data_IF_890338709701
#
_entry.id   IF_890338709701
#
_cell.length_a   1.000
_cell.length_b   1.000
_cell.length_c   1.000
_cell.angle_alpha   90.00
_cell.angle_beta   90.00
_cell.angle_gamma   90.00
#
_symmetry.space_group_name_H-M   'P 1'
#
loop_
_entity.id
_entity.type
_entity.pdbx_description
1 polymer ?
#
# COMPACT_ATOMS: atom_id res chain seq x y z
N UNK A 1 66.76 -14.52 -31.65
CA UNK A 1 66.12 -15.56 -31.04
C UNK A 1 64.63 -14.78 -29.90
N UNK A 2 63.30 -15.58 -31.11
CA UNK A 2 62.42 -14.97 -30.95
C UNK A 2 61.20 -15.44 -29.97
N UNK A 3 60.41 -14.65 -29.08
CA UNK A 3 59.23 -15.13 -29.46
C UNK A 3 58.71 -16.18 -27.78
N UNK A 4 57.86 -16.37 -27.17
CA UNK A 4 57.09 -16.05 -26.90
C UNK A 4 56.49 -15.91 -25.06
N UNK A 5 55.83 -14.89 -24.96
CA UNK A 5 54.75 -15.15 -23.38
C UNK A 5 53.35 -15.62 -23.77
N UNK A 6 52.97 -16.42 -22.81
CA UNK A 6 51.73 -17.02 -22.81
C UNK A 6 50.57 -15.98 -22.01
N UNK A 7 49.90 -15.36 -22.17
CA UNK A 7 48.52 -15.10 -22.22
C UNK A 7 47.94 -15.19 -21.08
N UNK A 8 47.61 -14.59 -20.41
CA UNK A 8 46.55 -14.08 -19.86
C UNK A 8 45.22 -15.07 -19.93
N UNK A 9 45.33 -16.16 -18.96
CA UNK A 9 43.67 -16.69 -19.11
C UNK A 9 43.00 -16.01 -18.20
N UNK A 10 42.21 -14.45 -18.35
CA UNK A 10 41.34 -13.34 -18.09
C UNK A 10 40.10 -14.67 -18.58
N UNK A 11 39.35 -15.60 -17.91
CA UNK A 11 37.71 -16.03 -18.36
C UNK A 11 36.87 -15.85 -17.44
N UNK A 12 36.38 -14.19 -18.23
CA UNK A 12 35.45 -14.30 -18.11
C UNK A 12 34.37 -14.83 -17.33
N UNK A 13 34.21 -13.76 -15.95
CA UNK A 13 33.05 -13.89 -15.30
C UNK A 13 32.05 -13.10 -15.87
N UNK A 14 31.01 -13.85 -16.58
CA UNK A 14 29.81 -13.20 -16.91
C UNK A 14 29.08 -13.58 -15.60
N UNK A 15 28.92 -11.49 -15.57
CA UNK A 15 27.82 -10.96 -14.79
C UNK A 15 26.78 -11.40 -15.33
N UNK A 16 25.84 -12.50 -15.12
CA UNK A 16 25.08 -12.19 -14.87
C UNK A 16 23.77 -11.23 -14.24
N UNK A 17 23.36 -10.15 -14.88
CA UNK A 17 22.42 -9.61 -14.30
C UNK A 17 21.42 -9.63 -14.66
N UNK A 18 20.38 -11.01 -14.45
CA UNK A 18 19.01 -11.53 -14.24
C UNK A 18 18.48 -11.29 -13.14
N UNK A 19 17.22 -10.69 -13.19
CA UNK A 19 16.68 -10.30 -12.18
C UNK A 19 16.28 -8.86 -11.81
N UNK A 20 16.24 -7.58 -12.89
CA UNK A 20 15.76 -6.39 -11.88
C UNK A 20 13.97 -6.32 -12.61
N UNK A 21 13.59 -7.10 -13.15
CA UNK A 21 12.49 -7.05 -13.85
C UNK A 21 11.03 -7.23 -13.00
N UNK A 22 10.94 -7.36 -11.96
CA UNK A 22 9.71 -7.36 -10.75
C UNK A 22 9.69 -5.79 -10.33
N UNK A 23 10.06 -4.56 -10.48
CA UNK A 23 10.21 -3.30 -9.80
C UNK A 23 9.64 -2.30 -10.51
N UNK A 24 9.92 -2.57 -12.06
CA UNK A 24 9.30 -1.66 -13.06
C UNK A 24 7.87 -1.12 -13.02
N UNK A 25 7.21 -2.07 -12.28
CA UNK A 25 5.58 -2.26 -12.65
C UNK A 25 4.69 -2.05 -11.21
N UNK A 26 5.65 -2.28 -10.37
CA UNK A 26 4.64 -1.83 -8.95
C UNK A 26 4.17 -0.56 -8.81
N UNK A 27 2.64 -0.64 -8.31
CA UNK A 27 2.01 0.56 -8.33
C UNK A 27 2.77 1.46 -7.22
N UNK A 28 2.13 3.04 -7.97
CA UNK A 28 2.74 3.68 -7.01
C UNK A 28 1.78 3.73 -5.27
N UNK A 29 1.16 3.27 -5.56
CA UNK A 29 -0.10 3.45 -3.94
C UNK A 29 0.50 1.92 -3.45
N UNK A 30 0.92 1.04 -3.67
CA UNK A 30 1.84 0.04 -2.93
C UNK A 30 3.01 0.59 -1.86
N UNK A 31 3.34 1.84 -1.97
CA UNK A 31 4.49 2.62 -1.99
C UNK A 31 4.22 3.23 -0.22
N UNK A 32 3.11 3.43 -0.21
CA UNK A 32 2.41 4.12 0.73
C UNK A 32 0.83 3.42 1.90
N UNK A 33 1.01 3.18 2.79
CA UNK A 33 -0.28 2.69 3.57
C UNK A 33 -1.49 3.40 3.54
N UNK A 34 -2.03 4.99 3.11
CA UNK A 34 -2.50 5.98 3.20
C UNK A 34 -2.62 7.15 2.17
N UNK A 35 -3.61 7.59 1.46
CA UNK A 35 -3.70 8.39 0.88
C UNK A 35 -4.74 9.12 0.56
N UNK A 36 -5.49 10.74 -0.17
CA UNK A 36 -6.39 11.00 -0.12
C UNK A 36 -6.64 11.32 -1.65
N UNK A 37 -7.59 11.10 -2.87
CA UNK A 37 -7.86 11.11 -3.97
C UNK A 37 -9.12 11.76 -4.49
N UNK A 38 -8.94 12.43 -4.27
CA UNK A 38 -10.28 13.55 -4.89
C UNK A 38 -11.37 13.57 -3.08
N UNK A 39 -12.55 13.18 -3.27
CA UNK A 39 -12.53 13.23 -1.80
C UNK A 39 -12.78 11.66 -1.20
N UNK A 40 -11.72 10.98 -1.64
CA UNK A 40 -12.04 9.87 -1.07
C UNK A 40 -10.77 9.76 -0.42
N UNK A 41 -10.42 8.62 0.51
CA UNK A 41 -9.75 8.10 1.39
C UNK A 41 -8.99 6.86 1.15
N UNK A 42 -8.10 6.46 0.66
CA UNK A 42 -7.32 5.16 0.47
C UNK A 42 -7.03 4.41 1.54
N UNK A 43 -7.00 3.30 1.11
CA UNK A 43 -5.68 2.77 2.52
C UNK A 43 -5.29 1.38 1.74
N UNK A 44 -3.84 1.20 1.77
CA UNK A 44 -3.55 -0.24 1.39
C UNK A 44 -3.01 -0.40 2.58
N UNK A 45 -3.88 -2.08 2.20
CA UNK A 45 -3.18 -3.18 3.08
C UNK A 45 -1.92 -4.63 2.16
N UNK A 46 -1.10 -4.74 2.62
CA UNK A 46 -0.05 -5.79 2.53
C UNK A 46 0.04 -6.80 3.01
N UNK A 47 -0.18 -7.70 2.38
CA UNK A 47 0.59 -9.25 3.03
C UNK A 47 1.75 -10.12 1.91
N UNK A 48 3.11 -9.94 2.99
CA UNK A 48 4.48 -10.43 2.64
C UNK A 48 4.44 -11.91 2.91
N UNK A 49 4.99 -12.52 1.40
CA UNK A 49 5.29 -13.89 1.72
C UNK A 49 4.21 -14.90 2.37
N UNK A 50 3.17 -14.62 1.45
CA UNK A 50 1.93 -15.72 1.61
C UNK A 50 2.07 -16.92 1.18
N UNK A 51 1.73 -18.13 1.68
CA UNK A 51 1.92 -19.02 0.56
C UNK A 51 0.92 -19.83 -0.57
N UNK A 52 0.01 -18.57 -0.86
CA UNK A 52 -0.90 -18.67 -2.00
C UNK A 52 -1.40 -17.24 -2.14
N UNK A 53 -1.99 -17.13 -3.00
CA UNK A 53 -2.69 -15.77 -3.31
C UNK A 53 -3.85 -15.31 -3.05
N UNK A 54 -4.81 -16.41 -2.75
CA UNK A 54 -6.26 -16.55 -1.88
C UNK A 54 -5.64 -16.07 -0.59
N UNK A 55 -5.23 -16.46 -0.01
CA UNK A 55 -4.26 -15.91 1.80
C UNK A 55 -3.52 -14.64 1.22
N UNK A 56 -2.71 -14.43 0.83
CA UNK A 56 -1.90 -13.32 0.30
C UNK A 56 -3.38 -12.06 0.45
N UNK A 57 -4.44 -12.27 -0.55
CA UNK A 57 -5.57 -11.13 -0.90
C UNK A 57 -6.50 -11.05 0.42
N UNK A 58 -6.60 -12.15 1.39
CA UNK A 58 -7.41 -12.08 2.83
C UNK A 58 -6.25 -11.22 3.67
N UNK A 59 -5.36 -11.58 3.99
CA UNK A 59 -4.16 -10.96 4.58
C UNK A 59 -4.48 -9.19 4.30
N UNK A 60 -4.04 -9.49 3.07
CA UNK A 60 -4.14 -7.41 2.59
C UNK A 60 -5.20 -6.71 2.65
N UNK A 61 -6.27 -7.17 2.23
CA UNK A 61 -7.37 -7.10 3.33
C UNK A 61 -7.61 -6.53 4.82
N UNK A 62 -7.48 -7.65 5.42
CA UNK A 62 -7.33 -7.66 6.74
C UNK A 62 -6.46 -6.75 7.03
N UNK A 63 -5.07 -6.21 6.47
CA UNK A 63 -4.66 -5.06 6.97
C UNK A 63 -4.69 -3.70 6.55
N UNK A 64 -5.37 -3.89 5.49
CA UNK A 64 -5.91 -1.83 4.57
C UNK A 64 -7.55 -1.85 5.77
N UNK A 65 -8.36 -2.90 6.14
CA UNK A 65 -9.22 -2.86 6.90
C UNK A 65 -8.46 -2.71 9.15
N UNK A 66 -7.73 -2.79 8.90
CA UNK A 66 -6.86 -2.77 10.00
C UNK A 66 -6.31 -1.32 10.33
N UNK A 67 -5.99 -0.71 8.90
CA UNK A 67 -5.65 0.82 8.63
C UNK A 67 -6.46 1.38 8.85
N UNK A 68 -7.90 1.09 8.83
CA UNK A 68 -9.10 2.09 8.44
C UNK A 68 -9.22 2.05 9.78
N UNK A 69 -9.20 1.16 10.47
CA UNK A 69 -9.65 1.18 12.06
C UNK A 69 -8.30 2.18 12.67
N UNK A 70 -7.12 1.72 12.62
CA UNK A 70 -6.05 2.58 13.07
C UNK A 70 -6.31 4.41 12.81
N UNK A 71 -7.22 4.73 11.57
CA UNK A 71 -7.08 6.05 11.75
C UNK A 71 -8.19 6.34 11.67
N UNK A 72 -9.45 6.09 12.16
CA UNK A 72 -10.73 6.16 12.56
C UNK A 72 -10.73 6.15 13.89
N UNK A 73 -9.70 5.29 14.69
CA UNK A 73 -9.91 5.03 15.77
C UNK A 73 -11.04 4.49 16.26
N UNK A 74 -11.81 3.98 14.99
CA UNK A 74 -13.62 3.71 15.79
C UNK A 74 -13.10 1.95 16.09
N UNK A 75 -13.81 1.58 17.59
CA UNK A 75 -13.68 0.14 18.00
C UNK A 75 -14.34 -0.57 17.20
N UNK A 76 -15.54 -0.47 16.20
CA UNK A 76 -15.82 -1.09 15.11
C UNK A 76 -16.42 -0.35 13.65
N UNK A 77 -16.05 -1.09 12.98
CA UNK A 77 -16.34 -0.64 11.40
C UNK A 77 -17.01 -1.50 11.07
N UNK A 78 -17.54 -2.13 10.95
CA UNK A 78 -19.06 -3.16 10.97
C UNK A 78 -20.01 -2.19 9.85
N UNK A 79 -19.88 -2.71 8.68
CA UNK A 79 -21.51 -1.63 7.77
C UNK A 79 -20.21 -0.43 7.55
N UNK A 80 -19.50 -0.44 7.50
CA UNK A 80 -18.47 1.44 6.87
C UNK A 80 -18.28 0.76 5.44
N UNK A 81 -18.94 1.57 4.38
CA UNK A 81 -18.84 1.21 3.10
C UNK A 81 -17.06 1.45 2.79
N UNK A 82 -16.69 0.34 3.00
CA UNK A 82 -14.99 -0.03 1.98
C UNK A 82 -14.91 -0.90 1.03
N UNK A 83 -14.65 -0.35 -0.27
CA UNK A 83 -14.93 -0.86 -1.41
C UNK A 83 -13.77 -1.32 -1.96
N UNK A 84 -13.15 -2.90 -2.32
CA UNK A 84 -12.11 -2.85 -3.19
C UNK A 84 -12.15 -2.04 -4.03
N UNK A 85 -10.82 -1.77 -4.74
CA UNK A 85 -10.65 -0.60 -5.41
C UNK A 85 -9.68 -1.94 -6.82
N UNK A 86 -8.80 -1.92 -5.76
CA UNK A 86 -7.82 -2.90 -6.85
C UNK A 86 -6.67 -3.89 -5.76
N UNK A 87 -5.92 -4.72 -6.66
CA UNK A 87 -5.54 -5.89 -6.17
C UNK A 87 -4.28 -5.43 -6.81
N UNK A 88 -2.81 -6.08 -6.48
CA UNK A 88 -1.50 -6.01 -6.77
C UNK A 88 -1.07 -7.15 -6.56
N UNK A 89 -0.59 -8.24 -7.18
CA UNK A 89 0.11 -9.41 -6.78
C UNK A 89 1.50 -9.09 -7.94
N UNK A 90 2.11 -9.78 -6.70
CA UNK A 90 4.01 -10.16 -7.16
C UNK A 90 4.44 -11.49 -6.70
N UNK A 91 3.99 -12.70 -7.60
CA UNK A 91 3.91 -13.50 -7.65
C UNK A 91 5.58 -13.94 -7.64
N UNK A 92 6.69 -13.67 -7.61
CA UNK A 92 7.72 -13.72 -7.79
C UNK A 92 8.51 -12.50 -6.86
N UNK A 93 8.09 -12.24 -5.50
CA UNK A 93 8.24 -11.26 -4.63
C UNK A 93 10.07 -11.76 -4.60
N UNK A 94 10.91 -10.74 -3.97
CA UNK A 94 12.79 -10.58 -4.16
C UNK A 94 12.61 -11.10 -2.61
N UNK A 95 12.00 -10.40 -1.82
CA UNK A 95 12.08 -10.49 -0.49
C UNK A 95 11.52 -11.55 0.09
N UNK A 96 11.03 -12.91 -0.64
CA UNK A 96 10.50 -13.90 -0.49
C UNK A 96 10.97 -15.53 -0.73
N UNK A 97 10.97 -16.41 0.10
CA UNK A 97 11.26 -18.00 -0.22
C UNK A 97 10.70 -18.18 -1.63
N UNK A 98 10.98 -18.85 -2.81
CA UNK A 98 10.46 -19.02 -3.79
C UNK A 98 9.15 -20.20 -3.54
N UNK A 99 7.68 -19.78 -4.28
CA UNK A 99 6.52 -19.83 -4.29
C UNK A 99 5.57 -19.37 -3.18
N UNK A 100 6.26 -18.42 -2.53
CA UNK A 100 5.47 -17.18 -1.77
C UNK A 100 5.28 -16.22 -2.74
N UNK A 101 3.90 -15.31 -2.22
CA UNK A 101 3.79 -14.15 -2.91
C UNK A 101 3.40 -13.45 -2.16
N UNK A 102 3.66 -11.99 -2.89
CA UNK A 102 3.62 -10.69 -1.53
C UNK A 102 1.88 -10.01 -2.61
N UNK A 103 1.20 -9.46 -1.55
CA UNK A 103 -0.40 -9.01 -1.76
C UNK A 103 -0.20 -7.84 -1.74
N UNK A 104 -0.93 -6.44 -2.25
CA UNK A 104 -1.52 -5.63 -2.38
C UNK A 104 -3.22 -5.58 -2.10
N UNK A 105 -3.34 -5.50 -1.48
CA UNK A 105 -5.10 -4.69 -2.11
C UNK A 105 -5.37 -2.83 -1.46
N UNK A 106 -5.67 -2.38 -2.20
CA UNK A 106 -6.28 -1.03 -2.10
C UNK A 106 -7.85 -1.04 -2.12
N UNK A 107 -7.96 -0.47 -1.01
CA UNK A 107 -9.76 -0.25 -0.27
C UNK A 107 -9.93 1.30 -0.30
N UNK A 108 -11.15 1.79 -0.58
CA UNK A 108 -11.56 2.94 -0.38
C UNK A 108 -12.44 3.23 0.13
N UNK A 109 -12.07 4.14 0.95
CA UNK A 109 -13.46 4.85 2.08
C UNK A 109 -13.90 6.14 1.78
N UNK A 110 -14.95 6.80 1.59
CA UNK A 110 -15.64 7.69 1.11
C UNK A 110 -15.33 8.83 2.40
N UNK A 111 -14.57 10.22 1.98
CA UNK A 111 -14.62 10.92 3.03
C UNK A 111 -15.84 11.32 3.73
N UNK A 112 -16.82 11.30 3.43
CA UNK A 112 -18.60 11.22 3.58
C UNK A 112 -18.87 10.75 5.16
N UNK A 113 -18.32 9.32 4.71
CA UNK A 113 -19.02 7.99 5.40
C UNK A 113 -17.27 7.95 6.66
N UNK A 114 -16.41 8.63 6.36
CA UNK A 114 -15.56 8.60 7.36
C UNK A 114 -15.93 9.90 8.51
N UNK A 115 -16.23 10.93 7.98
CA UNK A 115 -16.85 11.84 8.97
C UNK A 115 -18.00 11.45 9.35
N UNK A 116 -19.12 10.69 8.76
CA UNK A 116 -20.02 10.10 9.94
C UNK A 116 -20.00 9.45 11.49
N UNK A 117 -18.41 8.49 11.07
CA UNK A 117 -17.49 8.23 11.95
C UNK A 117 -16.97 9.20 13.28
N UNK A 118 -16.61 10.26 12.91
CA UNK A 118 -16.63 11.60 13.54
C UNK A 118 -17.69 11.81 14.36
N UNK A 119 -18.53 11.88 13.89
CA UNK A 119 -19.65 12.63 14.26
C UNK A 119 -21.07 12.18 15.74
N UNK A 120 -20.14 10.84 16.11
CA UNK A 120 -20.15 10.02 17.32
C UNK A 120 -19.98 11.36 18.72
N UNK A 121 -21.08 12.05 19.19
CA UNK A 121 -21.19 12.84 20.20
C UNK A 121 -20.37 12.81 21.55
N UNK A 122 -19.10 12.80 21.31
CA UNK A 122 -18.11 13.29 23.17
C UNK A 122 -19.26 14.56 23.39
N UNK A 123 -19.93 14.84 24.44
CA UNK A 123 -21.01 15.57 24.54
C UNK A 123 -20.23 16.78 25.47
N UNK A 124 -20.17 18.08 25.21
CA UNK A 124 -19.60 19.07 25.54
C UNK A 124 -18.33 19.96 24.93
N UNK A 125 -18.32 20.18 23.60
CA UNK A 125 -16.83 20.99 23.25
C UNK A 125 -17.52 21.81 22.12
N UNK A 126 -17.24 22.82 21.48
CA UNK A 126 -17.76 23.37 20.57
C UNK A 126 -16.63 23.15 19.51
N UNK A 127 -16.72 23.54 17.83
CA UNK A 127 -16.75 22.93 16.84
C UNK A 127 -15.03 23.10 16.20
N UNK A 128 -14.52 22.37 17.09
CA UNK A 128 -12.93 22.23 16.31
C UNK A 128 -12.96 21.34 15.25
N UNK A 129 -12.28 21.24 14.12
CA UNK A 129 -12.30 20.72 13.41
C UNK A 129 -11.87 19.02 13.68
N UNK A 130 -13.09 18.03 13.09
CA UNK A 130 -13.18 16.82 13.30
C UNK A 130 -11.66 16.17 13.16
N UNK A 131 -11.48 15.62 14.30
CA UNK A 131 -9.81 15.03 14.52
C UNK A 131 -9.62 13.50 13.16
N UNK A 132 -10.81 13.29 12.73
CA UNK A 132 -10.81 12.57 11.12
C UNK A 132 -10.38 13.64 10.13
N UNK A 133 -10.84 14.95 10.08
CA UNK A 133 -10.89 15.59 8.80
C UNK A 133 -9.34 16.40 8.69
N UNK A 134 -8.81 16.56 10.15
CA UNK A 134 -7.31 17.26 10.38
C UNK A 134 -6.43 16.13 9.67
N UNK A 135 -6.86 14.87 10.19
CA UNK A 135 -5.93 13.38 10.04
C UNK A 135 -5.93 13.76 8.04
N UNK A 136 -6.99 13.47 7.66
CA UNK A 136 -7.48 13.81 5.93
C UNK A 136 -6.59 14.49 5.58
N UNK A 137 -6.64 15.86 5.98
CA UNK A 137 -5.72 16.59 5.32
C UNK A 137 -4.42 16.59 5.64
N UNK A 138 -3.84 16.02 6.59
CA UNK A 138 -1.86 16.04 6.73
C UNK A 138 -1.95 14.45 6.20
N UNK A 139 -2.57 13.57 5.64
CA UNK A 139 -2.02 12.58 4.51
C UNK A 139 -2.11 13.35 3.06
N UNK A 140 -0.92 12.45 2.47
CA UNK A 140 -0.82 12.30 1.25
C UNK A 140 -1.81 13.25 0.12
N UNK A 141 -2.03 13.85 -0.50
CA UNK A 141 -2.68 14.22 -1.40
C UNK A 141 -2.16 13.40 -2.44
N UNK A 142 -2.85 12.96 -3.54
CA UNK A 142 -2.52 12.22 -4.88
C UNK A 142 -3.30 12.40 -5.98
N UNK A 143 -4.58 13.34 -5.80
CA UNK A 143 -5.39 13.65 -6.54
C UNK A 143 -4.66 14.76 -8.13
N UNK A 144 -4.49 14.49 -9.06
CA UNK A 144 -4.11 15.15 -9.94
C UNK A 144 -4.85 16.35 -10.53
N UNK A 145 -4.10 17.48 -10.16
CA UNK A 145 -4.98 19.18 -10.47
C UNK A 145 -4.81 19.36 -12.05
N UNK A 146 -5.96 19.69 -12.39
CA UNK A 146 -6.10 20.30 -14.05
C UNK A 146 -5.09 21.61 -13.80
N UNK A 147 -4.47 21.39 -15.15
CA UNK A 147 -3.33 22.62 -15.30
C UNK A 147 -1.95 22.10 -14.91
N UNK A 148 -1.81 20.87 -14.66
CA UNK A 148 -0.24 20.26 -14.10
C UNK A 148 0.41 19.94 -15.32
N UNK A 149 1.78 20.16 -15.47
CA UNK A 149 2.39 19.64 -16.47
C UNK A 149 2.69 18.29 -16.80
N UNK A 150 2.91 17.83 -17.80
CA UNK A 150 3.41 16.49 -17.76
C UNK A 150 4.49 15.47 -17.54
N UNK A 151 5.73 16.87 -17.27
CA UNK A 151 6.69 16.23 -16.17
C UNK A 151 6.22 16.53 -14.81
N UNK A 152 5.28 16.93 -14.18
CA UNK A 152 4.87 16.91 -13.08
C UNK A 152 3.95 15.81 -12.17
N UNK A 153 3.20 15.32 -13.64
CA UNK A 153 2.60 13.94 -13.49
C UNK A 153 3.71 12.89 -13.77
N UNK A 154 4.49 12.78 -14.57
CA UNK A 154 5.75 11.94 -14.28
C UNK A 154 6.22 11.80 -13.42
N UNK A 155 6.70 13.18 -12.52
CA UNK A 155 7.59 12.76 -11.32
C UNK A 155 6.53 12.07 -10.67
N UNK A 156 4.97 12.37 -10.22
CA UNK A 156 4.55 11.83 -9.40
C UNK A 156 4.00 10.60 -9.26
N UNK A 157 3.70 9.95 -10.93
CA UNK A 157 3.32 8.20 -10.84
C UNK A 157 3.76 7.77 -11.74
N UNK A 158 4.99 7.95 -12.23
CA UNK A 158 6.08 7.41 -13.47
C UNK A 158 5.48 7.48 -14.64
N UNK A 159 6.18 6.36 -15.23
CA UNK A 159 5.79 5.97 -16.69
C UNK A 159 4.33 5.39 -16.63
N UNK A 160 3.30 5.84 -17.88
CA UNK A 160 2.39 5.13 -18.13
C UNK A 160 2.44 3.89 -18.80
N UNK A 161 1.50 3.10 -18.31
CA UNK A 161 1.72 1.61 -19.34
C UNK A 161 1.53 1.85 -20.68
N UNK A 162 0.68 2.87 -21.24
CA UNK A 162 -0.08 3.02 -22.51
C UNK A 162 0.07 4.61 -23.04
N UNK A 163 0.25 5.01 -23.89
CA UNK A 163 0.45 6.41 -24.35
C UNK A 163 -0.34 6.46 -25.80
N UNK A 164 -1.42 7.08 -25.81
CA UNK A 164 -2.26 7.46 -27.06
C UNK A 164 -2.52 8.65 -27.56
N UNK A 165 -2.19 9.11 -28.64
CA UNK A 165 -2.45 10.29 -29.33
C UNK A 165 -3.52 10.24 -29.99
N UNK A 166 -4.84 11.10 -29.97
CA UNK A 166 -6.31 11.88 -30.68
C UNK A 166 -5.79 12.96 -31.25
N UNK A 167 -4.93 13.17 -32.50
CA UNK A 167 -4.36 14.09 -33.30
C UNK A 167 -5.35 15.12 -33.65
N UNK A 168 -6.72 14.86 -34.01
CA UNK A 168 -7.49 15.06 -34.34
C UNK A 168 -8.77 16.20 -33.05
N UNK A 169 -8.50 15.42 -31.48
CA UNK A 169 -9.07 16.27 -30.49
C UNK A 169 -8.00 17.22 -29.89
N UNK A 170 -6.55 17.06 -30.50
CA UNK A 170 -5.50 17.83 -29.80
C UNK A 170 -5.52 17.05 -28.27
N UNK A 171 -5.58 16.00 -28.78
CA UNK A 171 -5.30 15.19 -26.81
C UNK A 171 -4.17 14.30 -26.83
N UNK A 172 -3.56 13.92 -26.03
CA UNK A 172 -2.56 13.07 -25.59
C UNK A 172 -3.16 12.42 -24.24
N UNK A 173 -3.44 11.18 -24.08
CA UNK A 173 -4.12 10.03 -23.20
C UNK A 173 -2.57 9.26 -22.99
N UNK A 174 -2.16 9.36 -21.42
CA UNK A 174 -1.81 8.64 -20.67
C UNK A 174 -2.38 7.68 -19.68
N UNK A 175 -2.55 6.21 -20.09
CA UNK A 175 -3.03 5.26 -19.43
C UNK A 175 -1.99 4.58 -18.39
N UNK A 176 -2.41 4.08 -16.89
CA UNK A 176 -1.78 3.80 -15.83
C UNK A 176 -2.67 2.58 -16.01
N UNK A 177 -3.51 1.66 -16.78
CA UNK A 177 -4.07 0.26 -16.33
C UNK A 177 -3.71 -0.35 -15.03
N UNK A 178 -2.28 -0.28 -14.91
CA UNK A 178 -2.43 -0.70 -13.79
C UNK A 178 -3.11 -0.34 -12.00
N UNK A 179 -3.24 1.02 -12.46
CA UNK A 179 -3.61 1.74 -11.75
C UNK A 179 -5.44 2.21 -11.57
N UNK A 180 -5.73 1.79 -12.83
CA UNK A 180 -7.22 2.33 -13.40
C UNK A 180 -7.22 3.40 -13.15
N UNK A 181 -5.82 4.29 -13.93
CA UNK A 181 -5.99 5.65 -14.36
C UNK A 181 -5.95 5.91 -15.16
N UNK A 182 -6.37 6.93 -15.80
CA UNK A 182 -6.41 7.79 -17.56
C UNK A 182 -5.97 9.27 -17.26
N UNK A 183 -5.26 9.87 -17.75
CA UNK A 183 -4.64 11.24 -17.29
C UNK A 183 -4.82 11.70 -19.21
N UNK A 184 -5.45 13.05 -19.68
CA UNK A 184 -5.47 13.52 -20.73
C UNK A 184 -4.83 15.04 -20.68
N UNK A 185 -3.93 15.11 -21.46
CA UNK A 185 -2.96 16.06 -21.79
C UNK A 185 -3.68 17.22 -23.02
N UNK A 186 -3.66 18.28 -23.21
CA UNK A 186 -3.62 19.26 -24.56
C UNK A 186 -2.21 19.45 -25.02
N UNK A 187 -1.89 20.03 -26.59
CA UNK A 187 -1.11 19.82 -26.99
C UNK A 187 -0.19 20.90 -26.45
N UNK A 188 -0.28 21.70 -25.63
CA UNK A 188 0.81 22.03 -24.88
C UNK A 188 1.52 21.89 -23.70
N UNK A 189 1.06 20.16 -23.48
CA UNK A 189 1.79 19.07 -22.19
C UNK A 189 0.87 19.50 -21.38
N UNK A 190 -0.11 19.95 -21.18
CA UNK A 190 -0.76 20.71 -19.71
C UNK A 190 -2.22 19.23 -19.59
N UNK A 191 -2.47 18.95 -18.25
CA UNK A 191 -3.04 17.92 -17.79
C UNK A 191 -4.84 18.81 -17.64
N UNK A 192 -5.44 18.28 -19.04
CA UNK A 192 -7.22 18.98 -18.57
C UNK A 192 -7.65 17.85 -17.67
N UNK A 193 -7.66 16.71 -18.06
CA UNK A 193 -8.39 15.87 -17.43
C UNK A 193 -8.10 14.64 -17.14
N UNK A 194 -8.72 14.04 -16.01
CA UNK A 194 -8.25 12.60 -15.54
C UNK A 194 -9.35 12.07 -15.03
N UNK A 195 -8.96 10.61 -15.04
CA UNK A 195 -10.33 9.38 -15.34
C UNK A 195 -9.74 8.22 -14.04
N UNK A 196 -10.23 7.88 -12.77
CA UNK A 196 -10.13 6.52 -12.22
C UNK A 196 -10.96 5.98 -12.35
N UNK A 197 -10.94 4.40 -12.98
CA UNK A 197 -11.74 3.01 -13.58
C UNK A 197 -11.86 2.58 -12.26
N UNK A 198 -12.49 2.13 -12.14
CA UNK A 198 -12.96 0.92 -11.21
C UNK A 198 -14.36 0.28 -10.89
N UNK A 199 -15.06 -0.58 -9.61
CA UNK A 199 -16.22 -0.28 -9.52
C UNK A 199 -16.49 0.91 -9.38
N UNK A 200 -16.49 1.87 -8.54
CA UNK A 200 -16.56 3.77 -8.70
C UNK A 200 -15.99 4.40 -9.59
N UNK A 201 -15.99 4.62 -11.00
CA UNK A 201 -15.64 5.55 -11.26
C UNK A 201 -15.41 6.93 -11.35
N UNK A 202 -14.60 8.09 -11.36
CA UNK A 202 -14.60 9.22 -10.64
C UNK A 202 -13.81 9.91 -11.91
N UNK A 203 -13.77 11.13 -12.26
CA UNK A 203 -13.45 11.72 -12.75
C UNK A 203 -13.14 13.54 -12.34
N UNK A 204 -11.99 13.96 -13.18
CA UNK A 204 -12.50 15.31 -13.00
C UNK A 204 -13.27 16.46 -13.29
N UNK A 205 -14.30 15.65 -14.40
CA UNK A 205 -15.45 16.33 -14.70
C UNK A 205 -16.52 16.12 -13.73
N UNK A 206 -16.98 15.29 -13.22
CA UNK A 206 -17.82 15.20 -12.02
C UNK A 206 -18.04 16.46 -11.26
N UNK A 207 -18.55 17.47 -11.54
CA UNK A 207 -19.02 18.93 -10.92
C UNK A 207 -19.48 18.77 -9.14
N UNK A 208 -18.62 17.96 -7.87
CA UNK A 208 -18.71 18.30 -6.98
C UNK A 208 -19.61 19.91 -6.40
N UNK A 209 -20.81 19.58 -6.39
CA UNK A 209 -21.53 20.77 -6.01
C UNK A 209 -20.54 21.88 -4.91
N UNK A 210 -20.92 23.01 -5.86
CA UNK A 210 -20.16 23.73 -5.16
C UNK A 210 -20.60 24.61 -3.79
N UNK A 211 -20.33 23.80 -2.69
CA UNK A 211 -20.51 24.09 -1.33
C UNK A 211 -19.46 24.63 -0.58
N UNK A 212 -18.83 26.25 -0.81
CA UNK A 212 -17.96 26.75 0.03
C UNK A 212 -16.82 26.19 0.29
N UNK A 213 -15.84 26.23 -0.62
CA UNK A 213 -14.68 26.39 -0.33
C UNK A 213 -14.16 28.08 -0.58
N UNK A 214 -14.07 28.70 0.58
CA UNK A 214 -13.11 29.75 1.11
C UNK A 214 -12.19 29.25 0.72
N UNK A 215 -11.02 30.00 0.74
CA UNK A 215 -9.42 30.09 0.08
C UNK A 215 -9.14 29.51 1.58
N UNK A 216 -8.39 28.46 1.64
CA UNK A 216 -7.61 27.25 2.96
C UNK A 216 -5.84 27.84 2.65
N UNK A 217 -5.19 29.22 2.93
CA UNK A 217 -4.08 29.07 3.61
C UNK A 217 -3.46 27.45 3.46
N UNK A 218 -2.61 27.10 2.55
CA UNK A 218 -2.06 25.68 2.64
C UNK A 218 -0.97 25.94 3.62
N UNK A 219 -1.61 25.56 4.72
CA UNK A 219 -0.30 25.27 6.36
C UNK A 219 0.47 23.92 5.77
N UNK A 220 1.42 24.02 5.29
CA UNK A 220 2.18 22.83 5.18
C UNK A 220 2.28 22.17 6.30
N UNK A 221 1.68 21.01 6.62
CA UNK A 221 1.31 20.08 7.85
C UNK A 221 2.71 19.50 7.39
N UNK A 222 3.54 18.88 7.71
CA UNK A 222 4.32 17.70 7.20
C UNK A 222 3.72 16.28 6.84
N UNK A 223 4.01 16.02 5.42
CA UNK A 223 3.80 14.87 5.07
C UNK A 223 4.09 13.70 5.61
N UNK A 224 3.03 13.10 6.37
CA UNK A 224 3.10 12.05 7.26
C UNK A 224 3.77 10.10 6.44
N UNK A 225 5.08 10.14 6.71
CA UNK A 225 5.50 8.72 5.67
C UNK A 225 5.45 7.66 6.98
N UNK A 226 4.45 7.00 6.75
CA UNK A 226 3.73 5.62 7.77
C UNK A 226 4.49 4.72 7.09
N UNK A 227 5.24 4.30 6.05
CA UNK A 227 6.09 3.06 5.23
C UNK A 227 6.32 2.59 6.66
N UNK A 228 7.74 3.13 7.43
CA UNK A 228 8.31 3.27 7.83
C UNK A 228 8.23 2.57 9.74
N UNK A 229 7.02 3.03 9.48
CA UNK A 229 5.77 2.46 10.62
C UNK A 229 5.00 1.41 10.89
N UNK A 230 4.47 1.07 9.36
CA UNK A 230 4.52 -0.45 8.82
C UNK A 230 4.82 -1.70 8.93
N UNK A 231 6.31 -1.20 8.56
CA UNK A 231 7.49 -2.24 9.03
C UNK A 231 7.60 -2.48 10.10
N UNK A 232 7.59 -1.79 10.92
CA UNK A 232 7.65 -1.59 12.48
C UNK A 232 6.80 -2.07 13.29
N UNK A 233 5.46 -1.95 12.59
CA UNK A 233 4.22 -2.74 12.89
C UNK A 233 4.28 -3.86 13.20
N UNK A 234 4.87 -4.65 11.00
CA UNK A 234 5.16 -5.81 11.05
C UNK A 234 6.12 -6.78 11.87
N UNK A 235 7.16 -6.07 12.23
CA UNK A 235 8.40 -6.90 13.03
C UNK A 235 7.83 -6.77 14.68
N UNK A 236 6.66 -5.80 15.12
CA UNK A 236 6.74 -6.16 16.27
C UNK A 236 5.54 -7.25 16.67
N UNK A 237 4.67 -7.43 15.94
CA UNK A 237 3.78 -8.54 15.88
C UNK A 237 4.47 -9.68 15.50
N UNK A 238 5.32 -9.58 15.00
CA UNK A 238 6.45 -10.94 14.29
C UNK A 238 6.64 -11.61 15.99
N UNK A 239 8.06 -10.14 16.83
CA UNK A 239 8.55 -10.24 17.91
C UNK A 239 7.47 -10.91 19.21
N UNK A 240 6.06 -10.05 18.96
CA UNK A 240 5.28 -10.60 20.20
C UNK A 240 4.51 -12.40 19.94
N UNK A 241 4.26 -12.69 18.42
CA UNK A 241 4.30 -13.93 18.40
C UNK A 241 5.48 -14.91 18.43
N UNK A 242 6.40 -14.75 18.74
CA UNK A 242 7.44 -15.57 19.02
C UNK A 242 8.16 -15.40 20.26
N UNK A 243 7.58 -14.45 21.45
CA UNK A 243 7.17 -14.28 22.79
C UNK A 243 6.26 -15.27 23.24
N UNK A 244 4.78 -15.06 22.78
CA UNK A 244 3.70 -16.07 22.81
C UNK A 244 4.05 -17.09 22.93
N UNK A 245 4.85 -17.68 21.74
CA UNK A 245 5.47 -19.10 21.53
C UNK A 245 5.78 -19.44 22.56
N UNK A 246 7.03 -18.81 22.84
CA UNK A 246 7.99 -19.23 24.25
C UNK A 246 7.35 -19.45 25.44
N UNK A 247 6.94 -18.26 25.70
CA UNK A 247 6.09 -18.35 27.03
C UNK A 247 4.47 -19.56 26.71
N UNK A 248 4.11 -19.95 26.06
CA UNK A 248 3.09 -21.01 26.07
C UNK A 248 4.13 -22.26 25.87
N UNK A 249 5.53 -22.60 25.59
CA UNK A 249 5.92 -23.68 25.85
C UNK A 249 6.76 -23.93 26.48
N UNK A 250 7.12 -22.92 27.52
CA UNK A 250 7.76 -22.86 28.85
C UNK A 250 7.23 -23.22 29.82
N UNK A 251 5.94 -22.70 29.70
CA UNK A 251 4.61 -23.14 30.78
C UNK A 251 4.64 -24.61 30.04
N UNK A 252 4.00 -25.07 29.85
CA UNK A 252 4.12 -26.47 28.98
C UNK A 252 4.82 -27.62 28.80
N UNK A 253 5.99 -27.19 29.41
CA UNK A 253 7.44 -27.89 29.95
C UNK A 253 7.99 -28.03 31.03
N UNK A 254 7.54 -26.96 31.63
CA UNK A 254 8.48 -26.60 32.85
C UNK A 254 8.25 -27.44 34.10
N UNK A 255 7.50 -28.52 34.57
CA UNK A 255 7.70 -30.07 34.88
C UNK A 255 8.28 -31.18 34.57
N UNK A 256 8.41 -30.95 33.06
CA UNK A 256 8.68 -31.82 32.09
C UNK A 256 10.35 -32.42 32.19
N UNK A 257 11.14 -33.36 32.50
CA UNK A 257 12.28 -33.52 32.75
C UNK A 257 12.74 -33.64 31.49
N UNK A 258 14.60 -32.90 31.83
CA UNK A 258 14.71 -32.91 30.09
C UNK A 258 14.96 -33.59 29.39
N UNK A 259 15.16 -35.03 29.74
CA UNK A 259 15.53 -36.25 28.72
C UNK A 259 13.69 -35.98 27.67
N UNK A 260 12.83 -35.55 28.57
CA UNK A 260 11.53 -36.12 27.75
C UNK A 260 10.91 -34.92 27.11
N UNK A 261 11.87 -33.74 27.21
CA UNK A 261 11.83 -32.46 26.06
C UNK A 261 11.77 -32.33 24.67
N UNK A 262 10.96 -32.05 24.39
CA UNK A 262 11.11 -32.07 22.68
C UNK A 262 12.42 -31.46 22.55
N UNK A 263 12.85 -31.44 21.17
CA UNK A 263 14.25 -31.03 21.49
C UNK A 263 13.98 -28.98 21.05
N UNK A 264 15.03 -28.60 21.12
CA UNK A 264 14.91 -27.53 21.67
C UNK A 264 14.41 -26.54 20.48
N UNK A 265 13.43 -25.44 21.03
CA UNK A 265 13.13 -24.93 19.60
C UNK A 265 11.92 -25.57 18.75
N UNK A 266 11.95 -26.74 18.92
CA UNK A 266 10.29 -27.34 18.24
C UNK A 266 9.45 -27.03 18.59
N UNK A 267 8.50 -26.99 19.58
CA UNK A 267 7.45 -26.39 19.95
C UNK A 267 7.42 -25.14 19.48
N UNK A 268 8.54 -24.03 19.91
CA UNK A 268 8.35 -22.58 20.24
C UNK A 268 8.09 -22.64 18.29
N UNK A 269 8.58 -22.92 17.69
CA UNK A 269 8.16 -22.87 16.04
C UNK A 269 7.13 -23.40 15.54
N UNK A 270 6.52 -24.36 16.30
CA UNK A 270 5.27 -24.96 15.79
C UNK A 270 4.37 -24.25 16.65
N UNK A 271 4.10 -23.79 17.77
CA UNK A 271 3.38 -22.66 18.31
C UNK A 271 3.48 -21.49 17.33
N UNK A 272 4.25 -21.04 16.78
CA UNK A 272 4.63 -20.26 16.73
C UNK A 272 3.93 -19.58 14.94
N UNK A 273 3.90 -21.09 14.33
CA UNK A 273 3.01 -21.29 12.93
C UNK A 273 1.65 -21.46 13.08
N UNK A 274 1.63 -22.16 14.34
CA UNK A 274 0.21 -22.02 14.77
C UNK A 274 -0.85 -20.77 15.26
N UNK A 275 -0.17 -19.74 15.74
CA UNK A 275 0.01 -18.48 15.83
C UNK A 275 -0.38 -17.59 15.10
N UNK A 276 0.95 -17.96 13.77
CA UNK A 276 0.80 -17.48 12.28
C UNK A 276 -0.37 -17.56 11.81
N UNK A 277 -0.72 -18.40 12.09
CA UNK A 277 -2.54 -19.53 11.26
C UNK A 277 -3.86 -18.74 11.81
N UNK A 278 -3.60 -18.41 13.14
CA UNK A 278 -5.04 -18.17 14.30
C UNK A 278 -4.77 -16.38 13.90
N UNK A 279 -3.62 -15.92 14.14
CA UNK A 279 -3.48 -14.11 13.43
C UNK A 279 -2.46 -13.83 12.73
N UNK A 280 -3.78 -14.15 11.52
CA UNK A 280 -2.34 -13.91 10.25
C UNK A 280 -2.41 -12.59 10.49
N UNK A 281 -1.04 -12.26 9.69
CA UNK A 281 -0.23 -11.02 9.49
C UNK A 281 -1.64 -9.82 8.93
N UNK A 282 -1.97 -9.16 9.36
CA UNK A 282 -2.82 -8.04 9.07
C UNK A 282 -2.07 -7.85 7.91
#
# INVERSE_FOLDING_TARGET
MAYRLPILLQTLWLVYPLLAGAAEHRPFWTEQALFHFGDDVFFTGRSSCAPSIEEGRQRAYLAAVQEVRNFTRAKDIEGFPLDTQMIFEDARPADCAPGFVTVWRLLRAPRAALESLAKRPTRGKPADISPILAQVMAIRNLTPRVGMLRDEVWSRYGLPRSIWARPDQGELIWDYAQFGLTIVFNQDDVLTRWRLNGPHPRSSDETTSPAQQEPRTETNLPTIDLTTRLEQLEEQQDQERRRAAHRYCSLRFADVPDALRPKPGACEQREYERLKEQHPRF
#
